data_IF_051952262562
#
_entry.id   IF_051952262562
#
_cell.length_a   1.000
_cell.length_b   1.000
_cell.length_c   1.000
_cell.angle_alpha   90.00
_cell.angle_beta   90.00
_cell.angle_gamma   90.00
#
_symmetry.space_group_name_H-M   'P 1'
#
loop_
_entity.id
_entity.type
_entity.pdbx_description
1 polymer ?
#
# COMPACT_ATOMS: atom_id res chain seq x y z
N UNK A 1 12.97 -2.42 -24.38
CA UNK A 1 11.52 -3.10 -25.05
C UNK A 1 10.35 -1.90 -23.51
N UNK A 2 9.79 -0.73 -24.03
CA UNK A 2 9.39 0.23 -22.46
C UNK A 2 7.96 -1.44 -22.27
N UNK A 3 8.50 -1.60 -21.21
CA UNK A 3 7.21 -2.49 -20.10
C UNK A 3 6.33 -1.27 -19.69
N UNK A 4 5.29 -2.03 -19.95
CA UNK A 4 4.05 -1.08 -19.54
C UNK A 4 4.04 -0.54 -17.89
N UNK A 5 4.20 0.41 -17.29
CA UNK A 5 4.45 0.66 -16.14
C UNK A 5 2.72 0.80 -15.48
N UNK A 6 2.90 1.02 -14.12
CA UNK A 6 1.29 1.25 -13.22
C UNK A 6 0.87 2.26 -13.29
N UNK A 7 -0.05 3.00 -14.41
CA UNK A 7 0.06 4.11 -14.15
C UNK A 7 -0.93 5.01 -13.46
N UNK A 8 -2.12 4.58 -12.61
CA UNK A 8 -3.00 4.69 -11.62
C UNK A 8 -3.50 3.66 -10.65
N UNK A 9 -4.48 4.08 -9.98
CA UNK A 9 -4.48 2.90 -8.92
C UNK A 9 -5.64 2.18 -9.09
N UNK A 10 -5.97 2.31 -10.08
CA UNK A 10 -7.03 1.02 -10.88
C UNK A 10 -6.29 -0.15 -11.30
N UNK A 11 -4.96 0.43 -12.12
CA UNK A 11 -3.84 -0.66 -12.48
C UNK A 11 -3.47 -0.89 -11.00
N UNK A 12 -2.80 -0.66 -10.34
CA UNK A 12 -2.43 -0.96 -9.33
C UNK A 12 -3.23 -2.09 -8.69
N UNK A 13 -4.50 -1.78 -8.03
CA UNK A 13 -5.37 -3.18 -7.60
C UNK A 13 -5.97 -4.26 -8.27
N UNK A 14 -5.54 -4.11 -9.90
CA UNK A 14 -5.64 -4.87 -10.49
C UNK A 14 -4.53 -5.78 -10.66
N UNK A 15 -3.43 -5.06 -10.84
CA UNK A 15 -2.17 -5.95 -10.57
C UNK A 15 -1.79 -6.50 -9.04
N UNK A 16 -1.92 -6.05 -8.01
CA UNK A 16 -2.16 -6.59 -6.97
C UNK A 16 -3.27 -7.74 -6.94
N UNK A 17 -4.20 -7.64 -7.44
CA UNK A 17 -5.35 -8.80 -6.89
C UNK A 17 -4.50 -10.12 -8.44
N UNK A 18 -4.17 -9.86 -9.10
CA UNK A 18 -3.16 -10.68 -10.09
C UNK A 18 -2.20 -11.70 -9.54
N UNK A 19 -1.45 -10.97 -8.50
CA UNK A 19 -0.27 -11.17 -7.59
C UNK A 19 -0.65 -12.27 -7.02
N UNK A 20 -2.07 -12.10 -6.24
CA UNK A 20 -2.22 -12.56 -5.10
C UNK A 20 -2.72 -13.76 -5.60
N UNK A 21 -3.58 -13.83 -6.73
CA UNK A 21 -3.94 -15.06 -7.45
C UNK A 21 -2.73 -16.02 -8.19
N UNK A 22 -1.34 -15.34 -8.51
CA UNK A 22 -0.30 -16.22 -8.73
C UNK A 22 0.26 -16.62 -7.44
N UNK A 23 0.35 -15.74 -6.75
CA UNK A 23 0.95 -16.24 -5.14
C UNK A 23 -0.29 -17.41 -4.66
N UNK A 24 -1.19 -17.02 -4.93
CA UNK A 24 -2.06 -18.58 -4.38
C UNK A 24 -1.66 -19.77 -5.21
N UNK A 25 -1.27 -19.63 -6.72
CA UNK A 25 -1.09 -20.69 -7.40
C UNK A 25 0.06 -21.13 -7.21
N UNK A 26 1.19 -20.50 -6.75
CA UNK A 26 2.57 -20.96 -6.94
C UNK A 26 2.98 -21.46 -5.19
N UNK A 27 2.02 -20.90 -4.73
CA UNK A 27 2.09 -21.38 -3.15
C UNK A 27 1.46 -23.34 -3.06
N UNK A 28 0.39 -23.33 -3.52
CA UNK A 28 -0.35 -24.41 -3.39
C UNK A 28 0.75 -25.95 -4.31
N UNK A 29 0.98 -26.79 -3.57
CA UNK A 29 1.91 -28.40 -3.64
C UNK A 29 1.16 -29.11 -4.10
N UNK A 30 -0.10 -28.96 -4.49
CA UNK A 30 -1.11 -30.12 -5.61
C UNK A 30 -1.59 -28.90 -6.73
N UNK A 31 -0.70 -28.49 -6.96
CA UNK A 31 -1.48 -27.44 -8.45
C UNK A 31 -0.25 -28.06 -9.13
N UNK A 32 -1.33 -28.73 -10.17
CA UNK A 32 -0.72 -29.55 -11.29
C UNK A 32 0.36 -29.03 -12.39
N UNK A 33 0.77 -27.71 -12.10
CA UNK A 33 1.52 -27.12 -13.27
C UNK A 33 2.96 -28.13 -13.34
N UNK A 34 3.22 -27.70 -14.55
CA UNK A 34 4.75 -28.06 -14.99
C UNK A 34 5.68 -26.96 -14.78
N UNK A 35 7.06 -27.31 -14.59
CA UNK A 35 8.40 -26.63 -14.29
C UNK A 35 8.19 -25.38 -14.69
N UNK A 36 8.02 -25.31 -16.13
CA UNK A 36 7.78 -24.85 -17.13
C UNK A 36 7.07 -23.53 -16.93
N UNK A 37 5.60 -23.86 -17.19
CA UNK A 37 4.73 -23.06 -16.47
C UNK A 37 4.98 -22.60 -15.47
N UNK A 38 5.23 -22.85 -13.86
CA UNK A 38 6.05 -22.17 -12.71
C UNK A 38 6.92 -21.47 -13.19
N UNK A 39 7.50 -21.53 -13.64
CA UNK A 39 8.89 -20.47 -13.90
C UNK A 39 8.43 -19.59 -14.92
N UNK A 40 7.80 -19.81 -15.30
CA UNK A 40 6.90 -18.16 -16.85
C UNK A 40 6.03 -17.53 -15.36
N UNK A 41 5.27 -18.63 -14.68
CA UNK A 41 4.32 -17.55 -13.78
C UNK A 41 5.02 -16.53 -13.10
N UNK A 42 6.36 -17.32 -12.12
CA UNK A 42 7.32 -16.64 -11.34
C UNK A 42 7.44 -15.72 -11.73
N UNK A 43 8.46 -15.79 -13.45
CA UNK A 43 8.62 -14.54 -14.06
C UNK A 43 7.63 -13.26 -14.03
N UNK A 44 6.47 -13.29 -14.15
CA UNK A 44 5.36 -12.78 -14.27
C UNK A 44 5.24 -12.02 -13.03
N UNK A 45 5.15 -12.91 -11.78
CA UNK A 45 4.79 -12.51 -10.56
C UNK A 45 5.87 -11.19 -9.91
N UNK A 46 7.10 -12.31 -10.59
CA UNK A 46 8.50 -10.82 -9.88
C UNK A 46 8.35 -9.61 -10.52
N UNK A 47 7.78 -9.71 -11.71
CA UNK A 47 8.26 -8.47 -12.45
C UNK A 47 6.81 -7.58 -12.28
N UNK A 48 5.83 -7.98 -12.26
CA UNK A 48 4.29 -7.43 -11.84
C UNK A 48 4.82 -6.76 -10.02
N UNK A 49 5.71 -7.47 -9.49
CA UNK A 49 5.59 -7.14 -7.93
C UNK A 49 6.80 -5.87 -7.95
N UNK A 50 7.75 -6.00 -9.00
CA UNK A 50 8.92 -4.81 -8.80
C UNK A 50 8.25 -3.57 -9.20
N UNK A 51 6.84 -3.64 -10.72
CA UNK A 51 6.36 -2.45 -10.96
C UNK A 51 5.49 -2.14 -9.94
N UNK A 52 5.09 -2.96 -8.92
CA UNK A 52 3.99 -2.53 -7.78
C UNK A 52 4.83 -1.48 -7.16
N UNK A 53 5.85 -2.16 -6.31
CA UNK A 53 6.97 -1.77 -5.64
C UNK A 53 7.37 -0.28 -6.32
N UNK A 54 7.79 -0.28 -7.81
CA UNK A 54 8.30 1.28 -8.05
C UNK A 54 7.36 2.29 -8.09
N UNK A 55 5.73 1.93 -8.30
CA UNK A 55 5.08 2.94 -8.20
C UNK A 55 4.64 3.05 -7.64
N UNK A 56 4.77 2.44 -6.03
CA UNK A 56 4.18 2.39 -4.32
C UNK A 56 5.74 3.93 -4.00
N UNK A 57 6.55 3.84 -4.13
CA UNK A 57 7.63 4.31 -4.26
C UNK A 57 7.41 5.62 -4.94
N UNK A 58 7.00 5.87 -6.15
CA UNK A 58 6.95 7.11 -6.30
C UNK A 58 5.76 7.80 -6.25
N UNK A 59 4.61 7.35 -5.33
CA UNK A 59 3.58 7.59 -4.66
C UNK A 59 4.01 8.35 -3.67
N UNK A 60 5.10 7.28 -2.92
CA UNK A 60 5.76 8.09 -1.89
C UNK A 60 6.54 9.09 -1.43
N UNK A 61 7.45 9.18 -2.84
CA UNK A 61 8.36 10.09 -2.93
C UNK A 61 7.53 11.63 -3.53
N UNK A 62 5.96 11.42 -3.89
CA UNK A 62 5.51 12.36 -4.44
C UNK A 62 4.90 13.45 -2.83
N UNK A 63 4.40 12.24 -1.99
CA UNK A 63 4.07 13.06 -0.47
C UNK A 63 5.00 13.50 0.07
N UNK A 64 6.45 12.66 0.15
CA UNK A 64 7.99 13.23 0.96
C UNK A 64 8.72 13.29 -0.21
N UNK A 65 9.22 14.40 -0.86
CA UNK A 65 10.45 14.15 -1.16
C UNK A 65 12.02 14.10 -0.73
N UNK A 66 12.30 14.13 0.13
CA UNK A 66 13.20 13.73 1.32
C UNK A 66 13.17 11.99 0.69
N UNK A 67 12.44 11.26 0.76
CA UNK A 67 12.72 9.89 0.41
C UNK A 67 13.11 9.47 -1.29
N UNK A 68 13.67 10.42 -1.76
CA UNK A 68 14.17 10.49 -3.07
C UNK A 68 15.74 10.37 -2.77
N UNK A 69 16.34 10.76 -1.95
CA UNK A 69 17.48 11.16 -1.26
C UNK A 69 18.01 9.13 -0.90
N UNK A 70 17.19 9.14 -0.28
CA UNK A 70 17.12 7.63 0.49
C UNK A 70 17.11 6.63 -0.09
N UNK A 71 15.86 6.34 -1.55
CA UNK A 71 16.19 5.74 -2.16
C UNK A 71 17.18 5.60 -3.41
N UNK A 72 17.99 6.54 -3.43
CA UNK A 72 19.06 6.49 -4.20
C UNK A 72 20.08 5.90 -3.86
N UNK A 73 20.12 5.99 -2.05
CA UNK A 73 21.35 5.44 -1.44
C UNK A 73 21.54 4.33 -1.29
N UNK A 74 20.40 3.70 -1.31
CA UNK A 74 19.68 2.43 -1.52
C UNK A 74 19.73 1.38 -2.65
N UNK A 75 20.01 2.37 -3.81
CA UNK A 75 19.50 1.34 -4.93
C UNK A 75 17.99 1.44 -5.51
N UNK A 76 17.21 2.03 -5.03
CA UNK A 76 15.75 1.73 -5.57
C UNK A 76 15.28 2.54 -6.31
N UNK A 77 14.77 1.75 -7.55
CA UNK A 77 14.21 3.17 -8.27
C UNK A 77 12.46 3.14 -7.96
N UNK A 78 12.10 4.63 -8.53
CA UNK A 78 10.88 4.81 -7.74
C UNK A 78 10.08 5.44 -9.49
N UNK A 79 9.04 5.65 -9.71
CA UNK A 79 7.93 6.73 -11.02
C UNK A 79 8.27 8.10 -10.46
N UNK A 80 8.40 8.87 -11.19
CA UNK A 80 8.26 10.08 -11.22
C UNK A 80 7.11 10.34 -11.78
N UNK A 81 5.89 11.20 -10.55
CA UNK A 81 4.98 11.72 -10.43
C UNK A 81 4.87 13.01 -10.51
N UNK A 82 4.29 13.99 -11.12
CA UNK A 82 4.41 15.48 -11.04
C UNK A 82 3.93 15.61 -10.21
N UNK A 83 4.58 17.20 -9.44
CA UNK A 83 3.97 18.01 -8.01
C UNK A 83 2.33 17.73 -7.90
N UNK A 84 2.00 16.90 -6.65
CA UNK A 84 0.82 17.18 -6.15
C UNK A 84 0.53 18.29 -6.26
N UNK A 85 -0.52 18.81 -6.93
CA UNK A 85 -1.10 20.48 -7.01
C UNK A 85 -1.50 20.07 -5.34
N UNK A 86 -1.05 21.30 -4.65
CA UNK A 86 -1.15 21.72 -3.45
C UNK A 86 -2.71 21.93 -3.77
N UNK A 87 -3.55 21.11 -2.88
CA UNK A 87 -4.84 21.56 -2.70
C UNK A 87 -4.35 22.71 -1.31
N UNK A 88 -4.62 24.16 -1.73
CA UNK A 88 -4.50 24.88 -0.81
C UNK A 88 -5.36 24.24 0.44
N UNK A 89 -4.95 24.09 1.80
CA UNK A 89 -5.40 23.73 2.96
C UNK A 89 -4.97 25.09 3.10
N UNK A 90 -5.60 26.26 2.73
CA UNK A 90 -5.59 27.96 3.55
C UNK A 90 -7.13 27.76 3.77
N UNK A 91 -7.28 27.90 5.18
CA UNK A 91 -8.66 28.28 6.00
C UNK A 91 -9.13 27.30 7.01
N UNK A 92 -8.86 28.01 7.81
CA UNK A 92 -9.47 27.89 9.02
C UNK A 92 -8.49 27.30 10.05
N UNK A 93 -7.43 28.06 10.72
CA UNK A 93 -7.19 28.02 12.57
C UNK A 93 -8.58 28.07 13.20
N UNK A 94 -9.44 27.25 13.43
CA UNK A 94 -10.35 27.43 14.54
C UNK A 94 -9.78 28.10 16.08
N UNK A 95 -10.08 28.65 16.60
CA UNK A 95 -9.73 28.93 17.83
C UNK A 95 -9.92 27.75 18.76
N UNK A 96 -8.89 27.56 19.82
CA UNK A 96 -8.55 26.66 20.91
C UNK A 96 -10.25 26.85 21.79
N UNK A 97 -10.92 25.33 22.15
CA UNK A 97 -11.85 25.65 22.78
C UNK A 97 -11.17 25.47 23.92
N UNK A 98 -11.70 26.59 24.78
CA UNK A 98 -11.36 26.39 26.29
C UNK A 98 -11.82 24.97 27.35
N UNK A 99 -11.92 25.22 28.31
CA UNK A 99 -11.25 23.52 29.12
C UNK A 99 -12.72 23.62 29.71
N UNK A 100 -13.74 22.69 29.33
CA UNK A 100 -14.90 21.53 29.45
C UNK A 100 -14.43 20.35 30.01
N UNK A 101 -15.11 20.64 31.35
CA UNK A 101 -14.73 19.32 32.48
C UNK A 101 -15.16 18.43 31.84
N UNK A 102 -14.26 17.08 32.45
CA UNK A 102 -14.34 15.64 32.32
C UNK A 102 -16.14 15.20 32.70
N UNK A 103 -16.50 14.77 31.35
CA UNK A 103 -18.02 14.33 31.40
C UNK A 103 -17.46 12.51 31.97
N UNK A 104 -18.12 12.55 33.48
CA UNK A 104 -17.76 11.05 33.95
C UNK A 104 -18.49 9.96 32.78
N UNK A 105 -17.61 8.72 32.50
CA UNK A 105 -18.11 7.45 31.68
C UNK A 105 -18.61 6.63 32.94
N UNK A 106 -20.17 6.90 33.26
CA UNK A 106 -20.51 5.35 33.97
C UNK A 106 -19.81 4.25 33.72
N UNK A 107 -19.44 3.85 34.73
CA UNK A 107 -18.19 2.53 34.89
C UNK A 107 -20.18 1.40 34.62
N UNK A 108 -19.68 0.45 33.53
CA UNK A 108 -20.42 -0.47 33.23
C UNK A 108 -19.87 -1.40 34.23
N UNK A 109 -20.72 -1.91 35.49
CA UNK A 109 -20.37 -3.36 36.32
C UNK A 109 -20.07 -4.37 35.42
N UNK A 110 -19.00 -5.23 35.14
CA UNK A 110 -18.53 -6.25 34.73
C UNK A 110 -19.74 -7.29 35.89
N UNK A 111 -20.52 -7.72 35.46
CA UNK A 111 -21.45 -9.05 36.19
C UNK A 111 -20.91 -10.59 35.74
N UNK A 112 -20.11 -10.80 36.07
CA UNK A 112 -19.28 -12.34 35.59
C UNK A 112 -20.54 -12.99 36.16
N UNK A 113 -21.84 -13.59 35.15
CA UNK A 113 -22.43 -14.59 35.30
C UNK A 113 -22.36 -15.94 33.90
N UNK A 114 -21.12 -16.34 35.00
CA UNK A 114 -20.53 -17.82 33.36
C UNK A 114 -20.19 -18.79 34.30
N UNK A 115 -20.59 -18.96 35.34
CA UNK A 115 -20.26 -20.43 36.47
C UNK A 115 -22.05 -20.49 37.17
N UNK A 116 -23.12 -20.49 36.30
CA UNK A 116 -23.95 -21.86 37.06
C UNK A 116 -24.61 -22.56 36.07
#
# INVERSE_FOLDING_TARGET
MSGKVIQNDEQYEKARVAVLDMAAKLDDPLNDMSAEERRRMMAVYDRTTDLMQRYRRGQLVQRDPFLREIYKQIGYEWQEFGPLKQEDKSGATAPPPGPDKPKERPAKRITSDWLD
#
